data_IF_361462954241
#
_entry.id   IF_361462954241
#
_cell.length_a   1.000
_cell.length_b   1.000
_cell.length_c   1.000
_cell.angle_alpha   90.00
_cell.angle_beta   90.00
_cell.angle_gamma   90.00
#
_symmetry.space_group_name_H-M   'P 1'
#
loop_
_entity.id
_entity.type
_entity.pdbx_description
1 polymer ?
#
# COMPACT_ATOMS: atom_id res chain seq x y z
N UNK A 1 11.03 -23.54 19.12
CA UNK A 1 11.81 -23.38 18.16
C UNK A 1 11.69 -22.44 17.17
N UNK A 2 10.36 -22.20 16.81
CA UNK A 2 9.73 -21.34 15.72
C UNK A 2 10.02 -20.41 15.34
N UNK A 3 9.93 -19.51 16.77
CA UNK A 3 10.15 -18.09 16.95
C UNK A 3 11.23 -17.55 15.83
N UNK A 4 12.31 -18.14 15.72
CA UNK A 4 13.65 -18.08 14.86
C UNK A 4 13.75 -17.78 13.74
N UNK A 5 13.02 -19.34 13.08
CA UNK A 5 13.11 -19.20 11.85
C UNK A 5 11.89 -17.64 10.74
N UNK A 6 10.73 -17.33 11.59
CA UNK A 6 9.87 -16.03 11.39
C UNK A 6 10.99 -14.69 11.57
N UNK A 7 11.77 -14.18 12.06
CA UNK A 7 12.58 -13.24 12.18
C UNK A 7 12.93 -12.56 11.06
N UNK A 8 13.89 -13.67 10.17
CA UNK A 8 14.25 -13.05 8.70
C UNK A 8 13.10 -12.54 7.82
N UNK A 9 12.18 -13.47 7.63
CA UNK A 9 11.28 -13.24 7.08
C UNK A 9 10.22 -12.22 7.33
N UNK A 10 9.89 -11.66 8.64
CA UNK A 10 9.65 -10.66 8.92
C UNK A 10 10.02 -9.05 8.45
N UNK A 11 11.64 -9.00 9.11
CA UNK A 11 12.70 -8.16 8.76
C UNK A 11 12.69 -8.12 7.35
N UNK A 12 12.79 -8.91 6.66
CA UNK A 12 12.80 -8.70 5.07
C UNK A 12 11.56 -8.22 4.56
N UNK A 13 10.18 -8.81 4.79
CA UNK A 13 8.78 -8.04 4.68
C UNK A 13 8.66 -6.46 4.94
N UNK A 14 9.28 -6.13 6.57
CA UNK A 14 9.80 -4.68 6.86
C UNK A 14 10.16 -4.24 5.74
N UNK A 15 11.64 -3.98 5.20
CA UNK A 15 12.23 -3.44 4.33
C UNK A 15 11.65 -3.52 3.15
N UNK A 16 10.81 -4.22 2.67
CA UNK A 16 9.57 -4.24 1.32
C UNK A 16 9.05 -3.03 1.56
N UNK A 17 8.29 -2.82 2.69
CA UNK A 17 7.29 -1.86 3.10
C UNK A 17 8.07 -0.75 2.70
N UNK A 18 9.24 -0.35 2.95
CA UNK A 18 10.02 0.79 3.60
C UNK A 18 10.26 1.23 2.10
N UNK A 19 10.40 2.84 2.13
CA UNK A 19 10.37 3.79 0.89
C UNK A 19 11.57 2.87 -0.51
N UNK A 20 11.42 2.80 -1.59
CA UNK A 20 12.01 1.77 -2.49
C UNK A 20 13.81 2.55 -2.27
N UNK A 21 14.11 3.74 -1.97
CA UNK A 21 14.51 4.48 -2.28
C UNK A 21 15.90 5.01 -0.91
N UNK A 22 15.52 4.72 -0.23
CA UNK A 22 16.21 4.61 1.47
C UNK A 22 15.90 3.12 2.36
N UNK A 23 15.66 1.92 1.21
CA UNK A 23 15.74 0.33 1.54
C UNK A 23 16.37 0.31 2.25
N UNK A 24 16.75 0.22 3.18
CA UNK A 24 18.20 -0.96 4.02
C UNK A 24 18.02 -2.09 3.88
N UNK A 25 19.31 -2.79 3.29
CA UNK A 25 19.41 -4.40 3.22
C UNK A 25 19.12 -4.50 4.64
N UNK A 26 18.46 -6.26 5.21
CA UNK A 26 18.26 -6.77 6.06
C UNK A 26 19.53 -6.69 7.34
N UNK A 27 21.21 -6.92 6.54
CA UNK A 27 22.23 -6.92 7.45
C UNK A 27 22.08 -5.46 7.60
N UNK A 28 21.51 -4.59 7.48
CA UNK A 28 22.31 -2.92 7.61
C UNK A 28 21.13 -3.13 8.98
N UNK A 29 20.09 -3.24 9.53
CA UNK A 29 19.25 -3.05 11.03
C UNK A 29 19.53 -4.42 11.46
N UNK A 30 20.91 -5.50 11.57
CA UNK A 30 21.74 -6.42 12.16
C UNK A 30 22.34 -5.17 12.63
N UNK A 31 23.61 -4.99 11.38
CA UNK A 31 25.19 -3.92 12.21
C UNK A 31 24.26 -2.61 12.58
N UNK A 32 23.46 -2.04 12.66
CA UNK A 32 22.95 -1.36 13.76
C UNK A 32 22.43 -1.76 15.00
N UNK A 33 22.21 -2.84 15.30
CA UNK A 33 21.86 -3.52 16.11
C UNK A 33 23.56 -3.08 17.42
N UNK A 34 24.32 -3.37 16.59
CA UNK A 34 25.89 -3.80 17.14
C UNK A 34 26.61 -2.20 16.89
N UNK A 35 25.86 -1.18 16.68
CA UNK A 35 26.33 0.49 16.49
C UNK A 35 27.32 0.27 15.81
N UNK A 36 27.45 0.00 14.71
CA UNK A 36 28.26 -0.10 13.71
C UNK A 36 27.94 0.84 12.56
N UNK A 37 29.23 2.04 12.44
CA UNK A 37 29.43 3.01 11.74
C UNK A 37 29.34 3.34 10.37
N UNK A 38 29.04 1.70 9.79
CA UNK A 38 28.55 1.81 8.49
C UNK A 38 27.15 1.74 8.25
N UNK A 39 26.41 1.29 9.26
CA UNK A 39 24.67 1.71 9.00
C UNK A 39 24.20 2.85 9.54
N UNK A 40 24.88 3.85 10.13
CA UNK A 40 24.65 5.05 10.64
C UNK A 40 23.90 5.94 9.72
N UNK A 41 25.06 5.83 8.13
CA UNK A 41 24.43 6.65 7.35
C UNK A 41 23.16 6.36 6.61
N UNK A 42 23.20 4.89 6.11
CA UNK A 42 21.71 4.27 5.68
C UNK A 42 20.14 4.34 6.52
N UNK A 43 20.97 4.88 8.17
CA UNK A 43 19.92 4.90 8.57
C UNK A 43 19.25 6.25 8.91
N UNK A 44 20.11 7.26 8.85
CA UNK A 44 19.74 9.05 8.70
C UNK A 44 18.86 8.98 7.84
N UNK A 45 19.47 8.50 6.23
CA UNK A 45 18.50 8.28 4.99
C UNK A 45 17.18 7.66 5.27
N UNK A 46 16.78 6.96 5.61
CA UNK A 46 15.83 6.15 5.73
C UNK A 46 14.86 6.87 6.56
N UNK A 47 15.70 7.30 7.94
CA UNK A 47 14.25 8.32 9.06
C UNK A 47 14.25 9.38 8.01
N UNK A 48 15.10 9.94 7.36
CA UNK A 48 14.64 11.43 6.56
C UNK A 48 13.40 11.45 5.14
N UNK A 49 13.74 9.91 4.70
CA UNK A 49 12.65 9.73 3.84
C UNK A 49 11.99 9.24 4.43
N UNK A 50 11.29 8.43 5.41
CA UNK A 50 10.07 8.40 5.92
C UNK A 50 9.47 9.53 6.58
N UNK A 51 10.24 10.26 7.45
CA UNK A 51 9.77 11.57 7.91
C UNK A 51 9.21 12.69 6.74
N UNK A 52 9.94 12.82 5.76
CA UNK A 52 9.56 13.65 4.50
C UNK A 52 8.28 13.17 4.03
N UNK A 53 8.27 11.75 3.95
CA UNK A 53 6.87 10.90 3.50
C UNK A 53 5.81 11.47 3.90
N UNK A 54 6.00 11.19 5.24
CA UNK A 54 4.55 11.30 6.44
C UNK A 54 4.56 12.65 6.49
N UNK A 55 5.27 13.85 6.43
CA UNK A 55 5.11 15.11 6.44
C UNK A 55 4.65 15.91 4.91
N UNK A 56 4.98 14.81 3.89
CA UNK A 56 3.88 15.25 2.75
C UNK A 56 5.09 16.27 1.85
N UNK A 57 6.08 16.23 2.22
CA UNK A 57 7.20 16.84 1.74
C UNK A 57 8.12 15.74 0.56
N UNK A 58 8.02 16.72 -0.42
CA UNK A 58 9.31 16.31 -1.28
C UNK A 58 10.76 15.84 -0.56
N UNK A 59 10.97 14.78 -1.78
CA UNK A 59 12.39 14.44 -0.97
C UNK A 59 13.53 14.92 -1.42
N UNK A 60 14.38 15.97 -1.67
CA UNK A 60 15.14 16.67 -1.73
C UNK A 60 16.60 15.70 -2.13
N UNK A 61 17.37 15.02 -2.93
CA UNK A 61 18.80 14.11 -3.05
C UNK A 61 19.65 15.75 -3.16
N UNK A 62 19.45 16.68 -3.38
CA UNK A 62 20.70 17.68 -3.02
C UNK A 62 21.13 18.18 -1.47
N UNK A 63 20.30 17.92 -0.95
CA UNK A 63 20.45 18.30 0.78
C UNK A 63 21.46 17.90 0.95
N UNK A 64 22.78 18.49 1.73
CA UNK A 64 23.88 18.35 2.55
C UNK A 64 23.22 17.34 3.45
N UNK A 65 24.23 16.15 3.48
CA UNK A 65 24.37 15.43 4.98
C UNK A 65 23.36 16.21 6.50
N UNK A 66 23.96 17.23 6.86
CA UNK A 66 23.86 17.90 7.47
C UNK A 66 22.19 18.46 7.97
N UNK A 67 22.02 19.11 6.40
CA UNK A 67 20.82 19.27 6.61
C UNK A 67 19.62 18.30 7.01
N UNK A 68 20.35 17.15 6.32
CA UNK A 68 18.95 15.97 6.34
C UNK A 68 19.00 15.55 7.97
N UNK A 69 20.14 15.61 8.58
CA UNK A 69 20.19 15.21 10.05
C UNK A 69 19.21 16.06 10.89
N UNK A 70 19.54 17.37 10.72
CA UNK A 70 19.11 18.66 11.56
C UNK A 70 17.01 18.38 11.28
N UNK A 71 16.97 18.31 10.09
CA UNK A 71 15.76 17.92 9.66
C UNK A 71 14.75 16.54 10.75
N UNK A 72 15.82 15.27 10.46
CA UNK A 72 15.54 13.99 10.93
C UNK A 72 15.29 14.48 12.87
N UNK A 73 16.39 15.28 13.24
CA UNK A 73 16.35 15.35 15.20
C UNK A 73 15.19 16.63 14.65
N UNK A 74 14.74 17.37 14.60
CA UNK A 74 14.09 18.40 14.57
C UNK A 74 12.47 17.78 14.64
N UNK A 75 12.32 16.86 13.60
CA UNK A 75 11.06 16.12 12.69
C UNK A 75 10.74 15.11 14.40
N UNK A 76 11.47 14.18 14.64
CA UNK A 76 12.12 13.20 16.23
C UNK A 76 11.30 14.28 17.55
N UNK A 77 12.02 15.08 17.65
CA UNK A 77 11.74 16.39 18.51
C UNK A 77 10.04 16.46 18.37
N UNK A 78 9.96 16.99 17.19
CA UNK A 78 8.08 17.58 17.27
C UNK A 78 7.28 16.17 17.59
N UNK A 79 7.63 14.99 17.06
CA UNK A 79 6.99 14.05 17.32
C UNK A 79 6.56 13.48 18.54
N UNK A 80 8.01 13.74 19.57
CA UNK A 80 7.95 14.10 20.61
C UNK A 80 8.81 12.57 21.51
N UNK A 81 9.78 12.24 20.62
CA UNK A 81 10.86 11.32 21.05
C UNK A 81 11.72 12.33 21.89
N UNK A 82 11.64 11.78 23.25
CA UNK A 82 12.95 12.71 23.78
C UNK A 82 14.22 12.03 24.50
N UNK A 83 14.81 11.11 23.74
CA UNK A 83 16.44 10.16 24.36
C UNK A 83 17.22 11.31 23.75
N UNK A 84 18.15 11.89 24.83
CA UNK A 84 19.03 13.06 24.80
C UNK A 84 20.25 12.29 24.11
N UNK A 85 20.30 11.21 24.12
CA UNK A 85 21.67 10.44 23.12
C UNK A 85 21.31 10.65 21.68
N UNK A 86 20.44 10.47 20.96
CA UNK A 86 20.05 10.91 19.53
C UNK A 86 20.77 12.29 19.25
N UNK A 87 19.84 13.65 20.44
CA UNK A 87 20.63 14.88 20.02
C UNK A 87 21.64 15.21 19.72
N UNK A 88 22.84 14.12 20.85
CA UNK A 88 24.28 14.44 21.19
C UNK A 88 24.93 13.91 20.10
N UNK A 89 24.19 12.89 18.78
CA UNK A 89 25.03 12.95 17.62
C UNK A 89 25.74 13.47 16.89
N UNK A 90 26.88 13.39 16.26
CA UNK A 90 27.46 14.19 15.62
C UNK A 90 26.33 14.69 14.11
N UNK A 91 26.79 16.01 13.75
CA UNK A 91 26.12 16.25 12.20
C UNK A 91 26.89 15.51 10.88
N UNK A 92 28.40 14.73 11.01
CA UNK A 92 28.23 13.97 10.04
C UNK A 92 27.66 12.94 9.92
N UNK A 93 26.92 11.86 10.62
CA UNK A 93 26.05 11.11 10.90
C UNK A 93 26.62 9.49 10.87
N UNK A 94 28.26 10.06 11.48
CA UNK A 94 28.90 8.59 11.26
C UNK A 94 29.04 8.01 12.32
N UNK A 95 27.75 8.25 13.35
CA UNK A 95 27.74 7.16 14.54
C UNK A 95 26.18 7.14 15.10
N UNK A 96 25.70 6.53 16.00
CA UNK A 96 24.98 6.15 16.47
C UNK A 96 23.32 5.34 15.89
N UNK A 97 24.04 4.29 14.86
CA UNK A 97 23.20 3.64 14.38
C UNK A 97 22.31 2.86 15.33
N UNK A 98 22.60 2.84 16.18
CA UNK A 98 21.78 1.78 17.45
C UNK A 98 20.90 2.92 18.03
N UNK A 99 20.87 4.08 18.56
CA UNK A 99 20.20 4.81 19.11
C UNK A 99 19.11 5.58 17.57
N UNK A 100 19.56 5.60 16.30
CA UNK A 100 18.64 5.66 15.34
C UNK A 100 18.10 4.34 15.36
N UNK A 101 18.29 3.20 15.47
CA UNK A 101 17.65 1.58 15.12
C UNK A 101 16.43 2.07 16.44
N UNK A 102 16.83 2.26 17.51
CA UNK A 102 15.42 2.62 18.54
C UNK A 102 14.77 3.67 17.76
N UNK A 103 15.28 4.78 17.78
CA UNK A 103 14.41 6.06 16.98
C UNK A 103 13.25 5.43 16.06
N UNK A 104 13.69 5.05 15.55
CA UNK A 104 13.33 3.99 14.16
C UNK A 104 11.84 3.12 14.86
N UNK A 105 12.56 1.77 15.81
CA UNK A 105 11.34 1.09 16.09
C UNK A 105 10.45 1.87 17.34
N UNK A 106 10.66 3.45 17.72
CA UNK A 106 9.79 3.99 18.14
C UNK A 106 8.57 4.32 16.89
N UNK A 107 9.12 5.02 16.09
CA UNK A 107 8.35 5.71 15.23
C UNK A 107 7.84 4.53 14.77
N UNK A 108 7.83 3.32 14.38
CA UNK A 108 6.65 1.96 14.19
C UNK A 108 5.42 1.72 15.28
N UNK A 109 6.52 2.11 16.40
CA UNK A 109 5.29 1.79 17.42
C UNK A 109 4.30 3.22 17.64
N UNK A 110 5.03 3.86 17.74
CA UNK A 110 3.92 5.05 17.96
C UNK A 110 2.95 6.05 16.99
N UNK A 111 3.99 5.85 15.71
CA UNK A 111 2.66 6.87 14.75
C UNK A 111 2.10 5.64 13.46
N UNK A 112 1.99 4.62 14.08
CA UNK A 112 1.11 3.60 13.44
C UNK A 112 2.09 3.21 12.02
N UNK A 113 3.31 3.18 12.11
CA UNK A 113 3.96 3.58 10.99
C UNK A 113 3.60 2.75 9.96
N UNK A 114 3.60 1.39 10.10
CA UNK A 114 3.42 0.75 9.00
C UNK A 114 1.82 0.32 8.43
N UNK A 115 0.72 1.16 9.36
CA UNK A 115 -0.84 1.23 8.74
C UNK A 115 -0.51 2.36 7.73
N UNK A 116 0.27 3.74 8.27
CA UNK A 116 0.28 4.49 7.09
C UNK A 116 1.07 4.80 6.00
N UNK A 117 2.23 3.70 6.05
CA UNK A 117 2.75 3.01 4.84
C UNK A 117 1.78 2.56 4.31
N UNK A 118 1.58 1.26 4.84
CA UNK A 118 0.40 0.32 3.92
C UNK A 118 -1.02 1.25 3.16
N UNK A 119 -1.57 2.06 4.17
CA UNK A 119 -2.19 2.80 3.21
C UNK A 119 -1.74 4.02 2.38
N UNK A 120 -0.59 4.24 2.43
CA UNK A 120 0.04 4.54 1.30
C UNK A 120 0.77 4.21 -0.21
N UNK A 121 1.13 3.14 0.11
CA UNK A 121 1.40 1.99 -0.72
C UNK A 121 0.36 1.23 -1.16
N UNK A 122 -0.80 0.99 -0.58
CA UNK A 122 -2.04 0.48 -1.17
C UNK A 122 -2.11 1.32 -2.96
N UNK A 123 -2.23 0.11 -3.88
CA UNK A 123 -2.33 0.54 -4.96
C UNK A 123 -3.46 0.86 -4.56
N UNK A 124 -4.34 2.13 -5.05
CA UNK A 124 -5.56 2.58 -4.67
C UNK A 124 -6.65 1.45 -6.34
N UNK A 125 -6.84 0.63 -5.86
CA UNK A 125 -7.86 -0.21 -6.74
C UNK A 125 -8.77 0.98 -5.80
N UNK A 126 -9.85 1.73 -7.45
CA UNK A 126 -10.58 2.25 -7.14
C UNK A 126 -11.63 2.42 -6.21
N UNK A 127 -11.43 1.58 -4.99
CA UNK A 127 -12.80 1.54 -4.00
C UNK A 127 -12.35 2.81 -2.54
N UNK A 128 -11.70 4.09 -3.12
CA UNK A 128 -11.68 4.92 -1.93
C UNK A 128 -13.28 5.52 -2.30
N UNK A 129 -14.48 5.36 -1.68
CA UNK A 129 -15.58 5.88 -1.43
C UNK A 129 -15.34 7.24 -0.53
N UNK A 130 -14.80 8.39 -0.94
CA UNK A 130 -15.35 9.39 -0.30
C UNK A 130 -16.80 9.18 -0.03
N UNK A 131 -17.31 8.67 0.87
CA UNK A 131 -18.79 8.60 1.64
C UNK A 131 -18.92 10.50 1.44
N UNK A 132 -19.67 11.47 0.67
CA UNK A 132 -19.97 12.58 1.62
C UNK A 132 -20.27 12.34 2.67
N UNK A 133 -19.78 12.08 3.78
CA UNK A 133 -20.36 13.06 5.07
C UNK A 133 -20.94 14.78 4.61
N UNK A 134 -21.66 14.69 3.76
CA UNK A 134 -22.32 15.98 4.22
C UNK A 134 -23.28 15.91 5.22
N UNK A 135 -22.49 16.45 6.18
CA UNK A 135 -23.59 16.81 7.46
C UNK A 135 -24.96 16.97 7.04
N UNK A 136 -26.23 16.67 7.69
CA UNK A 136 -27.35 17.03 7.49
C UNK A 136 -27.55 18.24 8.72
N UNK A 137 -26.57 19.52 8.25
CA UNK A 137 -26.93 20.65 8.91
C UNK A 137 -28.72 20.74 8.48
N UNK A 138 -29.33 20.26 8.94
CA UNK A 138 -30.93 20.66 9.10
C UNK A 138 -30.65 21.89 10.30
N UNK A 139 -31.11 22.76 10.92
CA UNK A 139 -31.67 23.33 11.84
C UNK A 139 -33.17 23.39 11.88
N UNK A 140 -33.72 22.56 12.29
CA UNK A 140 -35.31 22.93 12.93
C UNK A 140 -35.78 24.55 12.61
N UNK A 141 -36.59 24.83 11.90
CA UNK A 141 -37.47 26.18 11.97
C UNK A 141 -38.46 26.16 11.67
N UNK A 142 -39.28 26.62 12.74
CA UNK A 142 -40.59 26.49 12.94
C UNK A 142 -41.39 27.42 11.63
N UNK A 143 -42.46 26.92 11.19
CA UNK A 143 -43.83 27.75 10.91
C UNK A 143 -43.75 29.23 10.49
N UNK A 144 -44.23 29.83 8.83
CA UNK A 144 -44.70 30.70 9.30
C UNK A 144 -44.82 31.47 7.90
N UNK A 145 -46.09 31.19 7.20
CA UNK A 145 -47.35 31.27 5.83
C UNK A 145 -46.58 32.46 5.18
N UNK A 146 -46.76 32.19 3.90
CA UNK A 146 -47.20 32.87 2.39
C UNK A 146 -45.92 34.14 2.02
N UNK A 147 -45.48 33.32 0.59
CA UNK A 147 -46.41 34.53 -0.43
C UNK A 147 -45.19 33.83 -2.03
N UNK A 148 -45.91 33.40 -2.96
CA UNK A 148 -45.63 33.37 -4.28
C UNK A 148 -44.24 34.05 -5.07
N UNK A 149 -44.03 32.37 -5.89
CA UNK A 149 -43.49 32.27 -7.38
C UNK A 149 -41.63 33.44 -7.63
N UNK A 150 -40.61 32.64 -7.86
CA UNK A 150 -41.37 31.61 -9.55
C UNK A 150 -40.50 30.24 -9.58
N UNK A 151 -40.89 29.59 -10.02
CA UNK A 151 -40.89 28.12 -10.37
C UNK A 151 -39.28 28.48 -11.38
N UNK A 152 -38.26 28.11 -10.83
CA UNK A 152 -37.13 28.01 -11.61
C UNK A 152 -37.02 26.80 -11.94
N UNK A 153 -37.71 25.67 -13.19
CA UNK A 153 -36.93 24.52 -13.73
C UNK A 153 -36.11 24.30 -13.23
N UNK A 154 -36.47 23.13 -12.24
CA UNK A 154 -35.08 22.02 -11.89
C UNK A 154 -35.63 20.98 -12.79
N UNK A 155 -35.05 20.86 -14.25
CA UNK A 155 -34.64 20.17 -15.25
C UNK A 155 -32.97 20.10 -14.85
N UNK A 156 -33.08 19.00 -14.42
CA UNK A 156 -31.37 18.41 -14.45
C UNK A 156 -30.24 18.74 -12.98
N UNK A 157 -31.88 18.70 -11.99
CA UNK A 157 -30.59 17.59 -10.49
C UNK A 157 -30.65 16.40 -10.96
N UNK A 158 -29.73 15.82 -11.24
CA UNK A 158 -29.22 14.78 -10.97
C UNK A 158 -28.94 13.95 -9.72
N UNK A 159 -30.48 13.14 -9.56
CA UNK A 159 -30.67 12.60 -8.09
C UNK A 159 -29.09 11.84 -7.39
N UNK A 160 -29.04 12.30 -6.42
CA UNK A 160 -27.65 11.77 -5.70
C UNK A 160 -27.90 10.09 -5.55
N UNK A 161 -29.60 9.81 -5.26
CA UNK A 161 -29.66 8.71 -4.90
C UNK A 161 -29.49 7.95 -6.13
N UNK A 162 -29.67 8.01 -7.32
CA UNK A 162 -29.09 7.43 -8.68
C UNK A 162 -28.22 7.37 -8.77
N UNK A 163 -27.15 8.06 -8.73
CA UNK A 163 -25.94 8.11 -8.65
C UNK A 163 -25.37 6.81 -7.31
N UNK A 164 -25.75 7.24 -6.48
CA UNK A 164 -25.22 5.58 -5.52
C UNK A 164 -25.91 4.94 -5.95
N UNK A 165 -27.12 4.38 -6.12
CA UNK A 165 -27.71 2.99 -6.75
C UNK A 165 -26.73 2.65 -8.03
N UNK A 166 -26.47 3.41 -9.01
CA UNK A 166 -25.62 3.26 -9.91
C UNK A 166 -24.34 2.60 -9.99
N UNK A 167 -23.77 3.45 -8.79
CA UNK A 167 -21.83 3.10 -8.07
C UNK A 167 -22.51 1.77 -7.57
N UNK A 168 -23.56 1.28 -6.57
CA UNK A 168 -23.71 0.06 -5.97
C UNK A 168 -23.43 -1.03 -7.33
N UNK A 169 -24.71 -0.56 -8.04
CA UNK A 169 -24.66 -1.26 -9.43
C UNK A 169 -22.95 -2.09 -9.70
N UNK A 170 -22.79 -0.80 -10.18
CA UNK A 170 -21.08 -1.31 -10.89
C UNK A 170 -20.52 -2.04 -10.01
N UNK A 171 -20.16 -1.70 -8.38
CA UNK A 171 -18.93 -2.45 -7.91
C UNK A 171 -20.07 -3.73 -7.61
N UNK A 172 -21.26 -4.40 -7.55
CA UNK A 172 -21.98 -5.23 -7.52
C UNK A 172 -21.27 -5.91 -8.87
N UNK A 173 -21.66 -5.62 -9.90
CA UNK A 173 -20.75 -6.31 -11.38
C UNK A 173 -19.19 -6.30 -11.34
N UNK A 174 -18.57 -5.67 -10.93
CA UNK A 174 -17.53 -5.74 -11.15
C UNK A 174 -16.77 -6.72 -10.13
N UNK A 175 -17.31 -7.26 -8.62
CA UNK A 175 -17.42 -8.39 -7.69
C UNK A 175 -17.64 -9.56 -8.37
N UNK A 176 -18.84 -9.22 -9.23
CA UNK A 176 -19.10 -10.43 -10.18
C UNK A 176 -18.53 -11.14 -10.77
N UNK A 177 -17.77 -10.11 -11.77
CA UNK A 177 -16.58 -10.50 -12.89
C UNK A 177 -15.65 -11.36 -12.58
N UNK A 178 -15.29 -10.61 -10.94
CA UNK A 178 -13.99 -10.65 -10.33
C UNK A 178 -13.94 -11.88 -9.81
N UNK A 179 -15.14 -12.50 -8.98
CA UNK A 179 -15.33 -13.94 -8.56
C UNK A 179 -15.41 -15.01 -9.85
N UNK A 180 -16.04 -14.34 -10.75
CA UNK A 180 -16.03 -15.45 -12.61
C UNK A 180 -14.49 -15.71 -13.00
N UNK A 181 -13.77 -14.46 -12.82
CA UNK A 181 -12.66 -14.49 -13.61
C UNK A 181 -11.43 -15.27 -12.32
N UNK A 182 -11.53 -15.33 -10.79
CA UNK A 182 -11.04 -16.08 -9.82
C UNK A 182 -11.68 -17.63 -10.27
N UNK A 183 -12.90 -18.00 -10.23
CA UNK A 183 -13.14 -19.28 -10.61
C UNK A 183 -12.56 -20.01 -11.70
N UNK A 184 -12.48 -19.05 -13.31
CA UNK A 184 -11.71 -19.36 -14.40
C UNK A 184 -10.48 -19.78 -13.83
N UNK A 185 -9.33 -18.54 -13.45
CA UNK A 185 -8.61 -18.81 -12.72
C UNK A 185 -7.95 -20.23 -11.96
N UNK A 186 -8.78 -20.21 -11.36
CA UNK A 186 -8.25 -21.86 -10.63
C UNK A 186 -8.76 -23.15 -11.67
N UNK A 187 -9.56 -22.87 -12.19
CA UNK A 187 -9.84 -24.54 -13.32
C UNK A 187 -8.81 -24.40 -14.50
N UNK A 188 -8.16 -23.10 -15.27
CA UNK A 188 -7.20 -23.31 -15.40
C UNK A 188 -6.04 -23.82 -15.13
N UNK A 189 -6.00 -23.39 -13.64
CA UNK A 189 -4.68 -23.99 -13.16
C UNK A 189 -5.01 -25.76 -12.49
N UNK A 190 -5.79 -26.30 -12.62
CA UNK A 190 -6.20 -27.20 -12.35
C UNK A 190 -6.01 -28.49 -14.08
N UNK A 191 -6.24 -27.70 -15.04
CA UNK A 191 -6.14 -28.14 -16.76
C UNK A 191 -4.63 -28.35 -16.68
N UNK A 192 -3.92 -26.80 -16.28
CA UNK A 192 -2.60 -26.86 -16.11
C UNK A 192 -1.88 -27.90 -15.50
N UNK A 193 -2.21 -28.04 -13.93
CA UNK A 193 -1.30 -29.20 -13.24
C UNK A 193 -1.89 -30.79 -13.72
N UNK A 194 -3.12 -30.61 -14.49
CA UNK A 194 -3.81 -32.24 -14.29
C UNK A 194 -2.48 -32.71 -16.02
N UNK A 195 -2.29 -31.36 -17.12
CA UNK A 195 -1.94 -32.18 -18.10
C UNK A 195 -0.21 -32.10 -18.53
N UNK A 196 0.53 -31.70 -17.61
CA UNK A 196 1.69 -30.98 -16.86
C UNK A 196 2.75 -32.57 -17.58
N UNK A 197 3.19 -31.66 -18.62
CA UNK A 197 4.55 -33.26 -19.17
C UNK A 197 3.60 -34.08 -20.30
N UNK A 198 2.17 -33.40 -20.81
CA UNK A 198 1.61 -34.31 -21.69
C UNK A 198 1.67 -33.70 -23.52
N UNK A 199 2.47 -32.70 -23.37
CA UNK A 199 2.64 -31.68 -24.61
C UNK A 199 4.25 -32.15 -24.74
N UNK A 200 4.67 -32.26 -26.30
CA UNK A 200 5.61 -32.44 -26.91
C UNK A 200 6.68 -31.40 -26.83
N UNK A 201 6.20 -30.14 -26.70
CA UNK A 201 7.09 -28.41 -26.33
C UNK A 201 7.50 -28.47 -25.34
N UNK A 202 8.57 -28.46 -24.67
CA UNK A 202 9.44 -28.59 -23.48
C UNK A 202 8.96 -27.14 -23.03
N UNK A 203 8.70 -26.32 -23.85
CA UNK A 203 8.14 -24.84 -23.50
C UNK A 203 6.92 -24.53 -22.44
N UNK A 204 5.81 -24.96 -22.71
CA UNK A 204 4.70 -25.15 -22.75
C UNK A 204 4.56 -26.68 -21.92
N UNK A 205 4.47 -27.25 -21.98
CA UNK A 205 4.83 -28.78 -20.92
C UNK A 205 3.68 -28.57 -20.48
N UNK A 206 2.09 -28.29 -21.17
CA UNK A 206 0.50 -28.73 -20.37
C UNK A 206 0.04 -28.45 -21.65
N UNK A 207 -1.28 -29.09 -21.55
CA UNK A 207 -2.51 -28.66 -22.77
C UNK A 207 -3.16 -27.23 -22.14
N UNK A 208 -3.36 -26.51 -23.17
CA UNK A 208 -3.93 -25.65 -23.34
C UNK A 208 -6.10 -26.09 -23.45
N UNK A 209 -6.52 -25.09 -22.98
CA UNK A 209 -8.32 -25.49 -22.99
C UNK A 209 -9.03 -26.00 -23.96
N UNK A 210 -8.26 -25.45 -25.14
CA UNK A 210 -9.51 -25.90 -26.38
C UNK A 210 -8.30 -27.06 -26.71
N UNK A 211 -7.32 -27.68 -26.56
CA UNK A 211 -6.71 -29.38 -26.44
C UNK A 211 -6.77 -29.80 -26.22
N UNK A 212 -7.49 -29.37 -24.38
CA UNK A 212 -8.10 -30.78 -23.45
C UNK A 212 -9.60 -31.34 -24.09
N UNK A 213 -10.02 -29.94 -24.50
CA UNK A 213 -11.32 -30.33 -24.75
C UNK A 213 -11.63 -30.88 -26.17
N UNK A 214 -10.51 -31.03 -26.90
CA UNK A 214 -10.81 -31.17 -28.17
C UNK A 214 -10.13 -32.90 -27.97
N UNK A 215 -9.14 -33.31 -27.17
CA UNK A 215 -9.44 -34.63 -26.53
C UNK A 215 -10.23 -35.33 -26.10
N UNK A 216 -11.14 -34.77 -25.12
CA UNK A 216 -12.58 -34.95 -24.64
C UNK A 216 -13.26 -35.31 -26.14
N UNK A 217 -13.30 -34.25 -26.42
CA UNK A 217 -14.80 -34.35 -27.50
C UNK A 217 -14.17 -34.08 -28.68
N UNK A 218 -13.46 -35.26 -29.88
CA UNK A 218 -13.35 -34.84 -30.50
C UNK A 218 -13.75 -34.47 -31.94
N UNK A 219 -15.13 -34.55 -31.92
CA UNK A 219 -16.48 -33.94 -32.54
C UNK A 219 -16.40 -32.61 -32.60
N UNK A 220 -15.46 -32.19 -32.22
CA UNK A 220 -15.66 -30.31 -31.96
C UNK A 220 -14.72 -29.50 -32.59
N UNK A 221 -13.46 -30.85 -33.08
CA UNK A 221 -12.39 -30.20 -34.29
C UNK A 221 -12.94 -29.20 -35.26
N UNK A 222 -14.53 -29.85 -35.79
CA UNK A 222 -15.33 -29.09 -37.08
C UNK A 222 -16.10 -27.93 -36.43
N UNK A 223 -16.01 -27.93 -35.50
CA UNK A 223 -16.78 -25.93 -35.31
C UNK A 223 -15.42 -25.00 -35.07
N UNK A 224 -14.00 -25.51 -34.99
CA UNK A 224 -12.99 -24.72 -34.84
C UNK A 224 -12.11 -24.65 -36.27
N UNK A 225 -12.48 -25.06 -37.41
CA UNK A 225 -12.26 -24.69 -38.65
C UNK A 225 -13.33 -24.37 -39.46
#
# INVERSE_FOLDING_TARGET
>A
QQRSRALPGAVGALCRALPPRARPAPDTLRRARFDRPQASLDFWRLLYALLKQIHGGKWTESDATDNQIRFVKSALWYHGYGRPELYRLPSDGSAGSRELLLAFSWLLHRLSLLEQLLARNRVKTGDETSVCTCEDDLPDSQKGTTEIAPEYGLEDRVDVRYLQWLNGRLRFQWRSLHAQHQEQCKLLHKIHLFTSGSHMDQTLGHFSVVETDLVRQPENYEQVM
#
